data_IF_796030212891
#
_entry.id   IF_796030212891
#
_cell.length_a   1.000
_cell.length_b   1.000
_cell.length_c   1.000
_cell.angle_alpha   90.00
_cell.angle_beta   90.00
_cell.angle_gamma   90.00
#
_symmetry.space_group_name_H-M   'P 1'
#
loop_
_entity.id
_entity.type
_entity.pdbx_description
1 polymer ?
#
# COMPACT_ATOMS: atom_id res chain seq x y z
N UNK A 1 -22.98 3.31 -18.87
CA UNK A 1 -22.05 2.08 -18.65
C UNK A 1 -21.55 1.78 -19.86
N UNK A 2 -22.27 1.59 -20.94
CA UNK A 2 -21.12 0.96 -22.24
C UNK A 2 -20.14 1.67 -22.37
N UNK A 3 -19.92 2.93 -22.38
CA UNK A 3 -18.32 3.33 -22.38
C UNK A 3 -17.33 2.67 -21.62
N UNK A 4 -17.54 2.20 -19.75
CA UNK A 4 -16.91 1.30 -19.32
C UNK A 4 -16.47 -0.05 -19.39
N UNK A 5 -17.49 -0.69 -20.32
CA UNK A 5 -17.46 -2.17 -20.34
C UNK A 5 -16.31 -3.08 -21.30
N UNK A 6 -15.03 -1.89 -22.02
CA UNK A 6 -13.94 -2.59 -22.23
C UNK A 6 -13.34 -2.60 -20.71
N UNK A 7 -13.33 -2.04 -20.20
CA UNK A 7 -12.30 -2.05 -18.72
C UNK A 7 -13.19 -2.50 -17.13
N UNK A 8 -14.68 -2.38 -17.29
CA UNK A 8 -15.39 -3.28 -16.03
C UNK A 8 -16.05 -4.14 -16.83
N UNK A 9 -15.08 -5.45 -17.32
CA UNK A 9 -15.82 -6.96 -17.43
C UNK A 9 -14.82 -7.82 -16.67
N UNK A 10 -15.65 -9.22 -16.45
CA UNK A 10 -14.74 -9.85 -15.82
C UNK A 10 -13.80 -10.36 -16.12
N UNK A 11 -13.35 -10.76 -17.77
CA UNK A 11 -12.19 -11.13 -18.13
C UNK A 11 -11.14 -10.45 -17.68
N UNK A 12 -10.84 -8.83 -17.95
CA UNK A 12 -10.13 -8.10 -17.46
C UNK A 12 -9.87 -7.37 -16.07
N UNK A 13 -10.55 -7.82 -15.57
CA UNK A 13 -10.90 -7.75 -13.88
C UNK A 13 -9.91 -8.63 -13.32
N UNK A 14 -9.95 -9.76 -14.05
CA UNK A 14 -10.00 -11.16 -13.45
C UNK A 14 -8.30 -11.54 -13.98
N UNK A 15 -7.64 -11.08 -15.07
CA UNK A 15 -6.64 -10.85 -15.34
C UNK A 15 -5.69 -10.44 -14.52
N UNK A 16 -5.90 -8.80 -14.67
CA UNK A 16 -5.40 -7.73 -13.99
C UNK A 16 -5.12 -7.97 -12.53
N UNK A 17 -5.78 -8.22 -12.19
CA UNK A 17 -5.89 -8.90 -10.67
C UNK A 17 -5.26 -10.04 -10.53
N UNK A 18 -5.45 -10.98 -10.74
CA UNK A 18 -3.91 -12.28 -11.09
C UNK A 18 -2.64 -11.97 -11.27
N UNK A 19 -2.37 -11.05 -12.75
CA UNK A 19 -1.16 -10.58 -12.78
C UNK A 19 -0.75 -9.81 -11.40
N UNK A 20 -1.69 -8.79 -11.17
CA UNK A 20 -1.09 -8.14 -9.93
C UNK A 20 -0.42 -9.03 -8.49
N UNK A 21 -1.66 -9.91 -8.13
CA UNK A 21 -1.52 -10.72 -7.04
C UNK A 21 -0.16 -11.58 -7.67
N UNK A 22 -0.26 -11.89 -8.02
CA UNK A 22 1.39 -13.36 -9.41
C UNK A 22 2.83 -12.18 -8.67
N UNK A 23 2.50 -10.81 -9.83
CA UNK A 23 3.79 -10.05 -9.79
C UNK A 23 4.06 -9.68 -8.14
N UNK A 24 3.46 -9.69 -7.33
CA UNK A 24 3.78 -9.30 -5.98
C UNK A 24 4.36 -10.11 -5.09
N UNK A 25 3.57 -11.35 -5.17
CA UNK A 25 3.93 -12.37 -4.52
C UNK A 25 5.49 -13.33 -5.41
N UNK A 26 6.01 -12.91 -6.72
CA UNK A 26 6.84 -13.65 -7.10
C UNK A 26 8.19 -12.42 -6.65
N UNK A 27 7.87 -11.10 -6.62
CA UNK A 27 8.63 -10.42 -6.17
C UNK A 27 9.31 -10.42 -4.35
N UNK A 28 8.26 -10.59 -4.06
CA UNK A 28 8.50 -11.06 -2.20
C UNK A 28 8.96 -12.54 -2.26
N UNK A 29 8.70 -13.50 -2.95
CA UNK A 29 9.70 -14.80 -2.72
C UNK A 29 10.93 -14.69 -3.45
N UNK A 30 11.43 -13.74 -4.01
CA UNK A 30 12.60 -13.69 -4.35
C UNK A 30 13.40 -12.63 -3.45
N UNK A 31 13.25 -11.73 -2.68
CA UNK A 31 13.34 -11.15 -1.64
C UNK A 31 13.45 -11.87 -0.46
N UNK A 32 12.82 -12.91 -0.17
CA UNK A 32 12.82 -13.80 0.68
C UNK A 32 13.73 -15.09 0.40
N UNK A 33 13.67 -15.46 -1.06
CA UNK A 33 14.63 -16.31 -0.87
C UNK A 33 16.18 -16.34 -0.65
N UNK A 34 16.43 -14.95 -1.10
CA UNK A 34 18.03 -13.87 -1.32
C UNK A 34 17.99 -13.81 0.34
N UNK A 35 16.88 -13.48 1.21
CA UNK A 35 17.21 -13.12 2.87
C UNK A 35 17.97 -14.69 3.15
N UNK A 36 17.16 -15.84 2.57
CA UNK A 36 17.28 -17.47 3.08
C UNK A 36 18.83 -18.08 2.80
N UNK A 37 18.78 -17.20 1.52
CA UNK A 37 20.33 -17.82 0.85
C UNK A 37 21.46 -16.72 2.07
N UNK A 38 21.60 -15.78 2.27
CA UNK A 38 22.26 -15.24 3.21
C UNK A 38 22.29 -15.90 4.69
N UNK A 39 21.71 -16.31 5.43
CA UNK A 39 21.39 -17.52 6.77
C UNK A 39 22.09 -18.87 6.48
N UNK A 40 21.87 -19.45 5.26
CA UNK A 40 22.42 -20.71 4.46
C UNK A 40 23.83 -20.65 4.44
N UNK A 41 24.75 -19.38 4.09
CA UNK A 41 25.98 -19.25 3.28
C UNK A 41 26.35 -17.73 3.65
N UNK A 42 26.93 -17.93 4.98
CA UNK A 42 27.35 -16.11 5.21
C UNK A 42 28.75 -15.46 3.94
N UNK A 43 28.75 -14.56 3.65
CA UNK A 43 29.38 -13.90 2.66
C UNK A 43 30.90 -13.50 3.38
N UNK A 44 31.65 -14.51 2.29
CA UNK A 44 33.12 -14.49 2.98
C UNK A 44 33.87 -13.63 2.68
N UNK A 45 33.68 -12.53 1.77
CA UNK A 45 34.17 -10.93 1.61
C UNK A 45 33.23 -9.91 1.57
N UNK A 46 33.96 -8.81 1.78
CA UNK A 46 33.61 -7.21 1.99
C UNK A 46 32.88 -6.90 0.25
N UNK A 47 33.34 -7.76 -0.55
CA UNK A 47 32.94 -7.49 -2.16
C UNK A 47 31.71 -8.20 -2.37
N UNK A 48 31.54 -9.27 -1.96
CA UNK A 48 30.55 -10.30 -2.16
C UNK A 48 29.24 -9.96 -1.31
N UNK A 49 29.22 -9.01 -0.06
CA UNK A 49 28.90 -8.30 1.19
C UNK A 49 27.84 -7.22 0.03
N UNK A 50 29.02 -6.36 -0.80
CA UNK A 50 28.56 -5.23 -1.37
C UNK A 50 27.38 -5.07 -2.96
N UNK A 51 28.62 -6.63 -3.43
CA UNK A 51 27.30 -7.35 -4.59
C UNK A 51 25.74 -7.85 -4.39
N UNK A 52 25.69 -8.32 -3.08
CA UNK A 52 24.20 -8.47 -2.29
C UNK A 52 23.62 -7.70 -1.85
N UNK A 53 23.67 -6.62 -1.42
CA UNK A 53 23.13 -5.32 -1.07
C UNK A 53 22.43 -4.63 -2.10
N UNK A 54 24.01 -4.60 -3.67
CA UNK A 54 23.23 -3.69 -4.62
C UNK A 54 22.27 -4.73 -5.33
N UNK A 55 21.84 -6.14 -5.09
CA UNK A 55 21.41 -6.89 -6.17
C UNK A 55 19.99 -6.66 -5.06
N UNK A 56 20.01 -6.82 -3.65
CA UNK A 56 18.94 -6.50 -2.85
C UNK A 56 17.99 -4.97 -3.87
N UNK A 57 19.11 -4.34 -3.81
CA UNK A 57 18.60 -2.89 -3.17
C UNK A 57 17.85 -2.78 -5.24
N UNK A 58 18.41 -3.06 -5.89
CA UNK A 58 17.60 -3.25 -7.47
C UNK A 58 16.36 -4.25 -7.37
N UNK A 59 15.88 -5.34 -6.99
CA UNK A 59 15.12 -6.54 -6.26
C UNK A 59 13.85 -5.60 -5.49
N UNK A 60 14.12 -4.43 -4.62
CA UNK A 60 13.39 -4.00 -3.78
C UNK A 60 12.88 -2.32 -4.07
N UNK A 61 13.55 -1.77 -5.20
CA UNK A 61 13.27 -0.97 -6.19
C UNK A 61 11.95 -1.56 -7.22
N UNK A 62 12.67 -2.45 -7.99
CA UNK A 62 11.31 -3.24 -8.69
C UNK A 62 10.72 -3.37 -7.82
N UNK A 63 10.38 -3.84 -7.09
CA UNK A 63 9.23 -4.47 -6.09
C UNK A 63 8.27 -3.05 -6.04
N UNK A 64 8.69 -1.72 -5.47
CA UNK A 64 8.24 -0.14 -5.18
C UNK A 64 7.99 0.36 -6.01
N UNK A 65 8.40 0.22 -7.20
CA UNK A 65 7.59 0.51 -8.68
C UNK A 65 6.68 -0.59 -9.06
N UNK A 66 6.62 -1.54 -9.21
CA UNK A 66 5.15 -2.19 -9.08
C UNK A 66 4.49 -2.29 -8.58
N UNK A 67 4.64 -2.16 -7.07
CA UNK A 67 3.97 -1.90 -6.09
C UNK A 67 3.04 -0.58 -5.71
N UNK A 68 3.86 0.45 -6.47
CA UNK A 68 3.01 1.58 -6.24
C UNK A 68 2.07 2.07 -7.59
N UNK A 69 3.00 1.37 -9.04
CA UNK A 69 1.53 1.29 -9.77
C UNK A 69 0.69 0.61 -9.95
N UNK A 70 0.84 -0.51 -9.46
CA UNK A 70 -0.62 -1.09 -8.85
C UNK A 70 -1.69 -0.72 -7.82
N UNK A 71 -0.79 -0.30 -6.51
CA UNK A 71 -1.58 0.29 -5.32
C UNK A 71 -2.77 1.77 -6.20
N UNK A 72 -1.73 2.36 -6.75
CA UNK A 72 -2.38 3.73 -7.42
C UNK A 72 -3.71 3.33 -8.21
N UNK A 73 -3.60 2.32 -9.39
CA UNK A 73 -4.18 1.94 -9.82
C UNK A 73 -5.51 0.41 -9.67
N UNK A 74 -4.72 -0.09 -9.64
CA UNK A 74 -5.36 -1.68 -9.70
C UNK A 74 -6.63 -2.08 -8.31
N UNK A 75 -5.65 -1.27 -7.40
CA UNK A 75 -7.14 -1.64 -6.48
C UNK A 75 -8.00 -0.21 -6.05
N UNK A 76 -7.53 0.65 -6.42
CA UNK A 76 -8.60 1.94 -6.18
C UNK A 76 -9.79 1.79 -7.52
N UNK A 77 -9.17 1.37 -8.57
CA UNK A 77 -10.14 1.21 -9.47
C UNK A 77 -10.92 0.16 -9.79
N UNK A 78 -9.74 -1.32 -9.46
CA UNK A 78 -10.97 -2.34 -10.06
C UNK A 78 -11.06 -3.19 -8.68
N UNK A 79 -11.09 -2.61 -7.81
CA UNK A 79 -11.01 -3.60 -6.36
C UNK A 79 -12.27 -2.62 -5.42
N UNK A 80 -12.14 -1.26 -5.40
CA UNK A 80 -12.70 -0.48 -4.69
C UNK A 80 -13.80 0.39 -5.31
N UNK A 81 -13.87 1.11 -6.87
CA UNK A 81 -14.46 2.11 -7.37
C UNK A 81 -15.07 1.34 -8.14
N UNK A 82 -15.17 0.05 -8.79
CA UNK A 82 -15.88 -1.24 -9.51
C UNK A 82 -17.29 -1.00 -8.76
N UNK A 83 -17.18 -1.26 -7.56
CA UNK A 83 -18.16 -1.39 -6.61
C UNK A 83 -19.07 -0.49 -6.82
N UNK A 84 -19.08 0.94 -6.89
CA UNK A 84 -19.97 1.97 -7.49
C UNK A 84 -19.50 2.62 -8.62
N UNK A 85 -19.68 1.70 -9.78
CA UNK A 85 -19.46 1.93 -11.22
C UNK A 85 -19.45 3.41 -11.65
N UNK A 86 -20.50 3.99 -11.27
CA UNK A 86 -20.79 5.70 -11.42
C UNK A 86 -19.75 6.65 -10.88
N UNK A 87 -19.31 6.28 -9.61
CA UNK A 87 -18.62 7.23 -8.73
C UNK A 87 -16.88 7.02 -9.05
N UNK A 88 -16.31 8.31 -9.47
CA UNK A 88 -14.87 7.85 -9.72
C UNK A 88 -13.96 9.10 -8.67
N UNK A 89 -12.57 8.71 -8.02
CA UNK A 89 -12.26 9.99 -7.55
C UNK A 89 -10.67 9.54 -7.55
N UNK A 90 -9.66 10.70 -8.57
CA UNK A 90 -8.43 10.53 -8.20
C UNK A 90 -7.98 10.35 -6.70
N UNK A 91 -8.87 11.54 -5.76
CA UNK A 91 -8.10 11.46 -4.66
C UNK A 91 -8.14 10.16 -3.66
N UNK A 92 -9.24 9.97 -4.30
CA UNK A 92 -9.05 8.08 -3.61
C UNK A 92 -7.92 7.46 -3.28
N UNK A 93 -7.35 7.35 -4.96
CA UNK A 93 -6.13 6.57 -4.85
C UNK A 93 -5.34 6.91 -3.50
N UNK A 94 -5.10 8.65 -3.86
CA UNK A 94 -3.84 8.84 -2.86
C UNK A 94 -4.29 8.39 -1.27
N UNK A 95 -5.67 8.82 -1.04
CA UNK A 95 -6.25 8.30 0.21
C UNK A 95 -5.87 6.85 0.50
N UNK A 96 -6.07 6.17 -0.40
CA UNK A 96 -5.96 4.38 -0.47
C UNK A 96 -4.96 4.28 -0.25
N UNK A 97 -3.68 4.93 -0.59
CA UNK A 97 -2.32 4.53 -0.69
C UNK A 97 -2.12 5.03 0.95
N UNK A 98 -2.18 6.21 1.02
CA UNK A 98 -1.65 6.43 2.67
C UNK A 98 -2.41 5.78 3.83
N UNK A 99 -3.64 5.01 3.82
CA UNK A 99 -4.32 4.34 4.65
C UNK A 99 -3.70 3.15 4.60
N UNK A 100 -3.17 2.46 3.40
CA UNK A 100 -2.64 1.37 3.37
C UNK A 100 -1.04 1.65 4.25
N UNK A 101 -0.35 2.43 3.55
CA UNK A 101 0.90 2.65 3.79
C UNK A 101 0.59 2.89 5.77
N UNK A 102 0.41 4.00 6.38
CA UNK A 102 0.23 3.77 8.08
C UNK A 102 -0.38 2.31 8.39
N UNK A 103 -1.21 1.52 8.01
CA UNK A 103 -1.42 0.36 8.46
C UNK A 103 -0.57 -0.66 8.42
N UNK A 104 0.39 -0.68 7.09
CA UNK A 104 1.85 -1.12 7.05
C UNK A 104 2.68 -0.91 8.23
N UNK A 105 2.95 0.24 8.42
CA UNK A 105 3.88 0.41 9.16
C UNK A 105 3.02 0.50 10.50
N UNK A 106 2.87 0.22 11.06
CA UNK A 106 1.70 0.13 12.16
C UNK A 106 2.43 -0.98 12.51
N UNK A 107 1.74 -2.42 11.81
CA UNK A 107 1.74 -3.85 11.39
C UNK A 107 3.29 -4.12 11.61
N UNK A 108 4.35 -3.21 11.14
CA UNK A 108 5.96 -3.57 11.43
C UNK A 108 6.58 -3.18 12.59
N UNK A 109 5.75 -1.92 12.68
CA UNK A 109 6.04 -1.80 14.28
C UNK A 109 5.89 -2.41 15.42
N UNK A 110 4.29 -3.16 15.43
CA UNK A 110 3.99 -3.92 16.24
C UNK A 110 4.82 -5.87 16.26
N UNK A 111 5.00 -5.76 15.59
CA UNK A 111 6.04 -7.72 14.66
C UNK A 111 7.55 -6.89 15.46
N UNK A 112 7.82 -5.37 15.13
CA UNK A 112 9.31 -5.05 15.54
C UNK A 112 9.69 -5.24 17.29
N UNK A 113 8.41 -4.37 17.70
CA UNK A 113 8.34 -4.77 19.06
C UNK A 113 8.08 -6.25 19.76
N UNK A 114 7.67 -6.60 19.34
CA UNK A 114 6.98 -7.89 19.55
C UNK A 114 8.11 -8.77 19.78
N UNK A 115 9.11 -9.05 18.59
CA UNK A 115 10.51 -9.35 17.81
C UNK A 115 11.73 -9.17 19.20
N UNK A 116 11.50 -7.95 19.34
CA UNK A 116 12.23 -7.02 20.52
C UNK A 116 12.50 -7.44 21.78
N UNK A 117 11.02 -7.50 22.21
CA UNK A 117 10.94 -8.23 23.19
C UNK A 117 11.10 -9.55 23.92
N UNK A 118 11.26 -10.47 22.73
CA UNK A 118 11.56 -11.82 22.90
C UNK A 118 12.78 -11.69 22.72
N UNK A 119 13.58 -10.77 22.40
CA UNK A 119 15.59 -11.07 22.40
C UNK A 119 15.82 -11.47 20.76
N UNK A 120 14.76 -11.41 19.66
CA UNK A 120 15.43 -11.91 18.19
C UNK A 120 15.61 -10.89 18.14
N UNK A 121 15.47 -9.72 18.12
CA UNK A 121 16.46 -8.51 17.39
C UNK A 121 17.20 -7.62 18.15
N UNK A 122 18.54 -8.08 18.22
CA UNK A 122 19.74 -7.21 19.33
C UNK A 122 20.06 -6.05 18.47
N UNK A 123 20.07 -6.27 17.41
CA UNK A 123 20.52 -4.94 16.51
C UNK A 123 19.60 -3.59 16.42
N UNK A 124 18.27 -4.20 17.00
CA UNK A 124 16.72 -3.02 16.98
C UNK A 124 17.10 -2.14 18.26
N UNK A 125 17.67 -0.64 18.30
CA UNK A 125 17.57 0.03 19.29
C UNK A 125 16.37 1.18 19.32
N UNK A 126 16.22 2.04 20.07
CA UNK A 126 14.95 2.81 20.21
C UNK A 126 15.12 3.76 19.37
N UNK A 127 16.29 4.10 18.22
CA UNK A 127 16.21 5.14 17.54
C UNK A 127 15.60 4.51 15.65
N UNK A 128 15.23 3.03 15.84
CA UNK A 128 14.54 2.99 14.91
C UNK A 128 13.15 2.32 15.17
N UNK A 129 12.88 2.44 16.30
CA UNK A 129 11.33 2.39 17.02
C UNK A 129 11.13 4.11 16.66
N UNK A 130 11.90 4.73 17.04
CA UNK A 130 11.46 6.24 16.99
C UNK A 130 11.37 6.93 15.16
N UNK A 131 11.71 6.00 14.64
CA UNK A 131 12.07 6.22 13.08
C UNK A 131 10.59 5.74 12.60
N UNK A 132 10.21 4.41 13.02
CA UNK A 132 8.95 4.30 12.25
C UNK A 132 7.82 4.92 13.20
N UNK A 133 7.98 5.20 13.78
CA UNK A 133 6.95 6.33 14.95
C UNK A 133 6.43 7.53 14.15
N UNK A 134 7.90 8.05 13.64
CA UNK A 134 7.79 9.35 13.04
C UNK A 134 7.11 9.04 11.53
N UNK A 135 7.25 7.97 10.73
CA UNK A 135 6.49 7.37 10.09
C UNK A 135 5.24 7.51 9.76
N UNK A 136 5.01 6.42 10.82
CA UNK A 136 3.26 6.33 11.28
C UNK A 136 2.71 7.99 11.72
N UNK A 137 3.70 8.62 12.09
CA UNK A 137 2.67 10.31 12.85
C UNK A 137 2.86 10.88 11.68
N UNK A 138 3.96 11.33 10.68
CA UNK A 138 3.60 11.68 9.24
C UNK A 138 2.24 11.47 7.89
N UNK A 139 2.52 9.82 8.03
CA UNK A 139 1.59 9.58 7.40
C UNK A 139 0.03 9.69 7.62
N UNK A 140 0.13 9.63 8.81
CA UNK A 140 -1.69 9.81 9.46
C UNK A 140 -1.81 11.42 9.42
N UNK A 141 -1.24 11.77 9.60
CA UNK A 141 -1.41 13.20 9.21
C UNK A 141 -1.65 13.68 7.63
N UNK A 142 -1.14 13.29 6.82
CA UNK A 142 -1.03 13.18 5.41
C UNK A 142 -2.50 12.55 5.06
N UNK A 143 -3.03 11.24 5.71
CA UNK A 143 -3.89 10.52 5.59
C UNK A 143 -5.08 11.86 5.73
N UNK A 144 -4.98 11.81 7.00
CA UNK A 144 -6.36 12.74 7.54
C UNK A 144 -6.46 13.90 6.60
N UNK A 145 -5.47 14.62 6.23
CA UNK A 145 -5.10 15.88 5.06
C UNK A 145 -5.79 15.05 3.91
N UNK A 146 -5.64 13.81 3.26
CA UNK A 146 -6.26 13.36 2.21
C UNK A 146 -7.52 13.41 2.05
N UNK A 147 -8.07 12.69 3.19
CA UNK A 147 -9.80 12.60 3.55
C UNK A 147 -10.75 13.96 3.80
N UNK A 148 -9.72 14.68 4.42
CA UNK A 148 -10.37 16.37 4.41
C UNK A 148 -10.70 17.21 3.41
N UNK A 149 -9.54 17.19 2.17
CA UNK A 149 -9.49 18.13 1.25
C UNK A 149 -10.62 16.87 0.34
N UNK A 150 -10.76 15.64 0.20
CA UNK A 150 -11.30 15.23 -0.93
C UNK A 150 -13.02 15.67 -0.40
N UNK A 151 -13.67 15.39 1.43
CA UNK A 151 -14.73 15.94 1.96
C UNK A 151 -14.80 17.33 1.50
N UNK A 152 -13.95 18.13 1.45
CA UNK A 152 -14.42 20.32 1.51
C UNK A 152 -14.31 19.95 -0.20
N UNK A 153 -13.66 19.22 -1.06
CA UNK A 153 -13.91 19.60 -2.59
C UNK A 153 -15.49 19.07 -2.89
N UNK A 154 -15.74 17.59 -2.17
CA UNK A 154 -17.15 17.39 -3.06
C UNK A 154 -18.52 18.14 -2.28
N UNK A 155 -17.83 18.52 -1.34
CA UNK A 155 -19.20 19.16 -0.14
C UNK A 155 -19.35 20.97 -0.58
N UNK A 156 -17.74 21.34 -0.94
CA UNK A 156 -18.27 22.80 -1.86
C UNK A 156 -18.77 22.57 -3.52
N UNK A 157 -18.41 22.03 -3.81
CA UNK A 157 -18.39 22.03 -5.40
C UNK A 157 -20.32 21.09 -5.78
N UNK A 158 -21.06 19.99 -4.54
CA UNK A 158 -21.90 19.69 -4.44
C UNK A 158 -22.48 18.94 -5.69
N UNK A 159 -21.83 18.58 -6.08
CA UNK A 159 -22.02 18.09 -7.61
C UNK A 159 -22.56 16.53 -7.25
N UNK A 160 -24.10 16.07 -7.84
CA UNK A 160 -24.93 15.04 -7.52
C UNK A 160 -24.18 13.94 -7.72
N UNK A 161 -23.28 13.33 -8.67
CA UNK A 161 -22.73 12.48 -8.81
C UNK A 161 -21.32 11.77 -7.97
N UNK A 162 -20.31 13.20 -7.59
CA UNK A 162 -19.80 12.97 -6.62
C UNK A 162 -20.33 13.19 -5.07
N UNK A 163 -21.63 13.48 -4.87
CA UNK A 163 -22.07 13.52 -3.12
C UNK A 163 -22.11 11.83 -3.28
N UNK A 164 -23.03 10.85 -3.48
CA UNK A 164 -23.13 9.41 -3.91
C UNK A 164 -22.02 8.90 -2.38
N UNK A 165 -20.95 9.51 -2.53
CA UNK A 165 -19.79 8.35 -1.93
C UNK A 165 -20.04 9.31 -0.43
N UNK A 166 -20.56 10.30 -0.51
CA UNK A 166 -20.29 10.75 1.11
C UNK A 166 -21.96 10.66 2.39
N UNK A 167 -22.91 10.86 0.92
CA UNK A 167 -24.65 10.88 1.61
C UNK A 167 -24.81 9.99 2.00
N UNK A 168 -24.51 8.68 1.71
CA UNK A 168 -25.30 7.44 2.41
C UNK A 168 -24.24 6.92 4.13
N UNK A 169 -23.23 7.89 3.71
CA UNK A 169 -22.07 7.76 5.17
C UNK A 169 -22.46 8.42 6.12
N UNK A 170 -23.27 9.79 5.23
CA UNK A 170 -23.48 10.76 6.66
C UNK A 170 -25.11 10.61 7.00
N UNK A 171 -25.77 10.28 5.87
CA UNK A 171 -27.28 10.09 6.16
C UNK A 171 -28.00 8.91 6.45
N UNK A 172 -27.21 7.71 6.01
CA UNK A 172 -27.23 6.27 6.01
C UNK A 172 -27.04 5.48 7.10
N UNK A 173 -27.31 4.20 7.43
CA UNK A 173 -27.28 3.03 8.54
C UNK A 173 -25.88 3.16 9.50
N UNK A 174 -25.22 4.23 8.61
CA UNK A 174 -23.51 4.20 9.60
C UNK A 174 -23.83 5.35 9.82
N UNK A 175 -24.47 6.63 10.00
CA UNK A 175 -24.29 7.93 10.90
C UNK A 175 -24.74 7.20 11.57
N UNK A 176 -23.66 7.27 12.94
CA UNK A 176 -24.18 6.70 14.35
C UNK A 176 -22.59 7.52 14.78
#
# INVERSE_FOLDING_TARGET
LQFKSGFLNKGFFTVVTVLTIVSWSFLGWKMRQRSRMLDENPLPSKEEGKKYIWTNTVWAALFLVVFALTVMSTIPWLWLMSIDAHWYSTMYSWYNFASTFVAGVALITLFVVFLKNNGYLEYTNNEHLHDLGKFMFAFSIFWTYLWFSQYMLIWYANIPEETVYFKPRAEGPYSG
#
